data_IF_471862137876
#
_entry.id   IF_471862137876
#
_cell.length_a   1.000
_cell.length_b   1.000
_cell.length_c   1.000
_cell.angle_alpha   90.00
_cell.angle_beta   90.00
_cell.angle_gamma   90.00
#
_symmetry.space_group_name_H-M   'P 1'
#
loop_
_entity.id
_entity.type
_entity.pdbx_description
1 polymer ?
#
# COMPACT_ATOMS: atom_id res chain seq x y z
N UNK A 1 15.50 9.59 -5.81
CA UNK A 1 14.95 7.84 -5.20
C UNK A 1 15.87 7.28 -4.16
N UNK A 2 15.40 7.19 -2.93
CA UNK A 2 15.60 6.71 -1.63
C UNK A 2 16.21 5.15 -1.85
N UNK A 3 16.10 4.49 -2.87
CA UNK A 3 15.49 2.74 -2.69
C UNK A 3 16.50 2.44 -4.24
N UNK A 4 17.12 3.69 -4.87
CA UNK A 4 18.14 3.46 -6.07
C UNK A 4 19.51 4.08 -6.24
N UNK A 5 20.51 2.81 -5.10
CA UNK A 5 21.54 3.40 -5.35
C UNK A 5 22.07 4.28 -6.14
N UNK A 6 23.02 5.74 -5.81
CA UNK A 6 23.78 6.67 -6.65
C UNK A 6 22.55 7.46 -7.54
N UNK A 7 20.68 7.58 -7.03
CA UNK A 7 20.17 8.41 -7.76
C UNK A 7 19.89 9.40 -6.41
N UNK A 8 20.87 10.15 -6.80
CA UNK A 8 20.53 11.59 -5.81
C UNK A 8 20.31 12.80 -7.04
N UNK A 9 19.33 13.49 -6.44
CA UNK A 9 18.81 14.49 -7.48
C UNK A 9 18.95 14.10 -9.11
N UNK A 10 18.69 13.67 -9.37
CA UNK A 10 18.50 12.96 -10.92
C UNK A 10 17.21 14.15 -11.60
N UNK A 11 17.43 14.56 -12.52
CA UNK A 11 16.48 15.59 -12.86
C UNK A 11 15.50 14.77 -14.01
N UNK A 12 15.09 14.01 -13.65
CA UNK A 12 14.19 12.62 -14.29
C UNK A 12 13.40 13.21 -15.33
N UNK A 13 12.27 14.19 -14.92
CA UNK A 13 11.75 15.09 -15.89
C UNK A 13 12.69 15.79 -16.78
N UNK A 14 13.18 16.60 -16.52
CA UNK A 14 14.43 16.80 -17.76
C UNK A 14 14.82 16.40 -18.81
N UNK A 15 15.34 14.90 -18.27
CA UNK A 15 15.84 13.87 -19.07
C UNK A 15 14.51 13.19 -19.98
N UNK A 16 13.56 13.64 -19.15
CA UNK A 16 12.78 12.28 -19.82
C UNK A 16 11.70 13.55 -21.31
N UNK A 17 12.10 14.84 -20.94
CA UNK A 17 11.74 16.04 -21.80
C UNK A 17 12.35 15.62 -23.51
N UNK A 18 14.07 15.66 -22.79
CA UNK A 18 15.02 15.74 -23.62
C UNK A 18 15.00 14.72 -24.84
N UNK A 19 14.41 13.21 -24.17
CA UNK A 19 14.79 12.50 -24.55
C UNK A 19 13.13 11.64 -26.14
N UNK A 20 12.16 12.47 -24.96
CA UNK A 20 10.80 12.32 -26.13
C UNK A 20 10.57 13.24 -26.40
N UNK A 21 11.25 14.13 -26.60
CA UNK A 21 10.66 15.68 -27.18
C UNK A 21 9.05 16.42 -26.81
N UNK A 22 8.55 15.75 -25.69
CA UNK A 22 7.25 15.46 -25.24
C UNK A 22 7.12 16.05 -23.69
N UNK A 23 6.40 16.82 -22.93
CA UNK A 23 6.06 17.11 -21.63
C UNK A 23 6.05 16.31 -20.99
N UNK A 24 6.88 16.39 -19.79
CA UNK A 24 6.76 15.46 -19.13
C UNK A 24 6.83 15.67 -17.34
N UNK A 25 6.00 15.08 -16.46
CA UNK A 25 5.98 14.74 -15.50
C UNK A 25 6.12 13.87 -14.45
N UNK A 26 6.51 14.51 -13.02
CA UNK A 26 7.29 12.83 -12.22
C UNK A 26 6.23 13.07 -10.85
N UNK A 27 5.83 11.69 -10.51
CA UNK A 27 5.52 12.17 -9.22
C UNK A 27 5.74 10.72 -8.08
N UNK A 28 5.54 10.66 -7.08
CA UNK A 28 5.29 9.19 -6.28
C UNK A 28 4.32 8.13 -7.59
N UNK A 29 4.81 6.89 -7.32
CA UNK A 29 3.94 5.98 -8.12
C UNK A 29 2.22 5.68 -7.84
N UNK A 30 2.39 6.38 -6.05
CA UNK A 30 0.83 5.51 -5.35
C UNK A 30 -0.18 6.72 -6.20
N UNK A 31 0.85 8.21 -6.21
CA UNK A 31 0.34 9.22 -6.54
C UNK A 31 -0.20 9.53 -7.89
N UNK A 32 0.88 8.54 -9.02
CA UNK A 32 0.47 8.88 -10.25
C UNK A 32 -0.71 7.72 -10.28
N UNK A 33 -0.98 6.58 -9.58
CA UNK A 33 -2.15 5.49 -9.84
C UNK A 33 -3.13 6.37 -9.50
N UNK A 34 -3.75 7.21 -8.12
CA UNK A 34 -4.21 7.85 -7.99
C UNK A 34 -5.20 9.00 -8.67
N UNK A 35 -3.83 9.72 -9.43
CA UNK A 35 -4.36 10.49 -10.54
C UNK A 35 -5.09 10.38 -11.23
N UNK A 36 -4.43 8.82 -12.27
CA UNK A 36 -4.99 8.36 -12.73
C UNK A 36 -6.55 7.88 -12.58
N UNK A 37 -6.73 6.89 -11.79
CA UNK A 37 -7.99 6.93 -11.04
C UNK A 37 -9.06 8.13 -11.06
N UNK A 38 -8.87 8.89 -10.33
CA UNK A 38 -9.76 10.45 -10.01
C UNK A 38 -9.79 10.88 -11.49
N UNK A 39 -8.54 10.88 -12.29
CA UNK A 39 -9.00 11.64 -13.91
C UNK A 39 -9.80 10.54 -15.02
N UNK A 40 -9.27 9.49 -14.56
CA UNK A 40 -9.94 8.33 -15.60
C UNK A 40 -11.24 7.28 -15.43
N UNK A 41 -10.23 6.76 -14.20
CA UNK A 41 -11.11 5.41 -13.21
C UNK A 41 -12.47 5.94 -12.35
N UNK A 42 -12.38 5.11 -11.37
CA UNK A 42 -13.12 4.77 -10.48
C UNK A 42 -13.45 6.48 -10.03
N UNK A 43 -12.52 6.99 -9.82
CA UNK A 43 -12.70 8.35 -8.83
C UNK A 43 -13.41 9.37 -9.50
N UNK A 44 -13.60 9.20 -11.04
CA UNK A 44 -14.00 10.36 -11.60
C UNK A 44 -15.50 11.16 -11.57
N UNK A 45 -14.53 12.79 -11.53
CA UNK A 45 -15.66 13.60 -10.93
C UNK A 45 -15.65 13.23 -9.39
N UNK A 46 -15.15 13.09 -8.77
CA UNK A 46 -15.30 13.09 -7.04
C UNK A 46 -14.30 13.96 -6.94
N UNK A 47 -14.32 14.61 -5.77
CA UNK A 47 -13.58 15.90 -5.53
C UNK A 47 -12.67 15.29 -4.22
N UNK A 48 -13.11 14.20 -3.64
CA UNK A 48 -12.49 14.00 -2.24
C UNK A 48 -12.17 11.93 -2.42
N UNK A 49 -11.15 11.57 -2.37
CA UNK A 49 -10.74 10.18 -3.00
C UNK A 49 -9.31 9.87 -2.16
N UNK A 50 -9.62 8.74 -1.65
CA UNK A 50 -8.77 7.88 -1.11
C UNK A 50 -7.97 6.86 -2.16
N UNK A 51 -7.35 6.12 -2.78
CA UNK A 51 -6.41 5.28 -3.53
C UNK A 51 -5.65 4.66 -2.75
N UNK A 52 -5.19 3.03 -2.50
CA UNK A 52 -4.82 2.70 -1.53
C UNK A 52 -3.87 1.14 -3.16
N UNK A 53 -2.24 1.36 -2.48
CA UNK A 53 -1.84 0.12 -3.80
C UNK A 53 -1.70 -0.82 -2.90
N UNK A 54 -1.82 -2.17 -2.73
CA UNK A 54 -1.39 -3.01 -2.29
C UNK A 54 -0.21 -4.13 -2.60
N UNK A 55 0.64 -4.12 -2.40
CA UNK A 55 1.67 -4.48 -3.44
C UNK A 55 2.56 -5.30 -2.17
N UNK A 56 4.11 -5.21 -2.84
CA UNK A 56 5.30 -5.06 -1.49
C UNK A 56 5.23 -4.69 -0.39
N UNK A 57 4.84 -3.37 -0.59
CA UNK A 57 4.07 -2.03 0.47
C UNK A 57 2.98 -2.27 0.43
N UNK A 58 2.23 -0.90 0.93
CA UNK A 58 1.51 -0.19 0.96
C UNK A 58 1.32 1.02 0.81
N UNK A 59 0.77 1.55 -0.75
CA UNK A 59 1.21 2.82 -1.14
C UNK A 59 -0.08 3.41 -0.86
N UNK A 60 -0.62 4.80 -1.27
CA UNK A 60 -1.62 5.42 -1.21
C UNK A 60 -1.35 6.85 -1.68
N UNK A 61 -2.43 7.51 -2.59
CA UNK A 61 -2.43 8.65 -2.89
C UNK A 61 -4.28 9.34 -2.66
N UNK A 62 -3.81 10.54 -2.04
CA UNK A 62 -5.34 11.08 -1.81
C UNK A 62 -5.59 12.53 -2.86
N UNK A 63 -6.84 12.72 -3.17
CA UNK A 63 -7.43 13.55 -3.58
C UNK A 63 -8.51 14.70 -2.42
N UNK A 64 -8.18 15.92 -2.18
CA UNK A 64 -8.79 16.34 -1.12
C UNK A 64 -9.39 17.46 -1.48
N UNK A 65 -10.68 18.44 -1.90
CA UNK A 65 -10.88 19.34 -2.27
C UNK A 65 -10.85 19.64 -3.82
N UNK A 66 -10.92 18.37 -5.03
CA UNK A 66 -10.50 18.27 -6.10
C UNK A 66 -8.84 18.59 -6.24
N UNK A 67 -7.84 18.67 -5.20
CA UNK A 67 -6.67 18.34 -5.88
C UNK A 67 -5.73 17.30 -4.85
N UNK A 68 -4.52 16.63 -5.32
CA UNK A 68 -3.88 15.90 -5.15
C UNK A 68 -3.09 16.65 -3.89
N UNK A 69 -3.41 15.60 -2.91
CA UNK A 69 -2.81 15.85 -1.20
C UNK A 69 -1.47 15.07 -1.53
N UNK A 70 -0.24 16.68 -1.83
CA UNK A 70 0.97 16.47 -1.58
C UNK A 70 2.02 16.77 -0.21
N UNK A 71 1.06 17.68 0.67
CA UNK A 71 1.75 18.01 1.57
C UNK A 71 3.00 19.19 1.42
N UNK A 72 3.80 19.71 2.50
CA UNK A 72 4.57 20.88 1.98
C UNK A 72 6.20 20.29 1.26
N UNK A 73 6.11 19.15 1.58
CA UNK A 73 7.38 18.46 1.29
C UNK A 73 7.10 17.11 0.31
N UNK A 74 6.08 17.41 -0.16
CA UNK A 74 5.34 16.28 -1.38
C UNK A 74 5.32 15.08 -0.74
N UNK A 75 5.32 14.56 0.55
CA UNK A 75 6.00 13.09 1.09
C UNK A 75 4.25 12.93 1.59
N UNK A 76 3.29 13.94 1.53
CA UNK A 76 1.67 13.44 2.18
C UNK A 76 0.93 12.15 1.26
N UNK A 77 -0.11 11.55 2.48
CA UNK A 77 -0.35 10.47 1.73
C UNK A 77 -0.21 9.25 2.20
N UNK A 78 0.71 8.86 3.01
CA UNK A 78 1.38 7.69 3.42
C UNK A 78 1.28 6.54 3.68
N UNK A 79 -0.41 6.39 3.48
CA UNK A 79 -0.97 5.94 4.43
C UNK A 79 -0.62 4.21 4.84
N UNK A 80 0.07 3.62 4.06
CA UNK A 80 1.07 2.44 4.14
C UNK A 80 1.81 2.61 6.26
N UNK A 81 2.15 3.93 6.10
CA UNK A 81 2.77 3.91 7.37
C UNK A 81 1.95 4.79 8.74
N UNK A 82 1.14 4.64 8.93
CA UNK A 82 -0.45 4.95 9.54
C UNK A 82 -0.26 3.70 10.57
N UNK A 83 0.03 3.89 11.82
CA UNK A 83 0.06 3.38 12.84
C UNK A 83 -1.56 2.41 12.92
N UNK A 84 -1.67 1.60 13.13
CA UNK A 84 -2.84 0.68 13.48
C UNK A 84 -2.34 0.09 14.86
N UNK A 85 -1.75 0.15 15.21
CA UNK A 85 -1.43 -0.50 16.77
C UNK A 85 0.18 0.15 17.25
N UNK A 86 0.15 0.74 18.25
CA UNK A 86 1.09 1.52 18.58
C UNK A 86 2.07 0.69 20.18
N UNK A 87 1.44 -0.92 20.02
CA UNK A 87 2.56 -1.45 20.77
C UNK A 87 2.70 -2.33 19.41
N UNK A 88 2.85 -2.48 18.21
CA UNK A 88 2.98 -3.77 17.37
C UNK A 88 4.53 -3.85 16.47
N UNK A 89 4.28 -4.39 15.42
CA UNK A 89 5.36 -3.85 14.87
C UNK A 89 6.22 -3.19 14.46
N UNK A 90 7.55 -3.16 14.51
CA UNK A 90 8.14 -1.53 14.55
C UNK A 90 8.40 -1.22 12.57
N UNK A 91 8.03 -0.46 12.29
CA UNK A 91 8.04 0.32 11.01
C UNK A 91 9.22 0.76 10.27
N UNK A 92 9.62 1.04 9.30
CA UNK A 92 10.40 1.06 8.75
C UNK A 92 10.91 2.87 8.93
N UNK A 93 9.93 3.81 9.49
CA UNK A 93 10.40 5.27 10.15
C UNK A 93 10.32 5.39 11.39
N UNK A 94 10.68 4.00 12.25
CA UNK A 94 10.43 3.37 13.54
C UNK A 94 9.63 4.13 14.52
N UNK A 95 8.44 4.22 13.87
CA UNK A 95 7.16 4.18 14.16
C UNK A 95 6.72 2.86 14.69
N UNK A 96 5.63 2.74 15.64
CA UNK A 96 5.47 0.66 16.07
C UNK A 96 3.68 0.64 15.20
N UNK A 97 3.61 -0.55 14.71
CA UNK A 97 2.35 -0.92 13.86
C UNK A 97 1.87 -0.10 12.62
N UNK A 98 2.75 0.34 11.85
CA UNK A 98 2.61 0.63 10.74
C UNK A 98 1.47 -0.54 9.82
N UNK A 99 0.72 -0.20 9.06
CA UNK A 99 -0.33 -0.72 8.60
C UNK A 99 0.52 -1.68 7.22
N UNK A 100 1.07 -1.26 6.87
CA UNK A 100 2.16 -1.84 5.76
C UNK A 100 3.17 -2.85 6.16
N UNK A 101 3.19 -3.10 7.53
CA UNK A 101 3.86 -4.02 7.85
C UNK A 101 3.08 -5.84 8.30
N UNK A 102 1.89 -5.37 8.34
CA UNK A 102 0.76 -6.72 8.80
C UNK A 102 0.13 -6.66 7.19
N UNK A 103 0.39 -5.80 6.04
CA UNK A 103 -0.79 -6.17 4.99
C UNK A 103 0.15 -6.10 3.54
N UNK A 104 1.16 -5.72 3.76
CA UNK A 104 2.43 -5.74 2.59
C UNK A 104 2.81 -7.29 2.07
N UNK A 105 2.58 -7.70 0.95
CA UNK A 105 2.66 -9.00 0.75
C UNK A 105 3.92 -9.84 1.54
N UNK A 106 5.21 -9.41 1.19
CA UNK A 106 6.56 -10.30 2.25
C UNK A 106 5.40 -10.41 3.83
N UNK A 107 4.65 -9.42 4.32
CA UNK A 107 4.45 -9.92 6.06
C UNK A 107 2.89 -10.77 5.67
N UNK A 108 2.34 -10.86 4.67
CA UNK A 108 1.16 -11.53 4.90
C UNK A 108 1.63 -12.80 4.55
N UNK A 109 3.09 -13.30 3.96
CA UNK A 109 3.79 -14.51 3.66
C UNK A 109 4.33 -15.19 4.61
N UNK A 110 5.05 -14.39 5.51
CA UNK A 110 5.82 -14.47 6.73
C UNK A 110 4.44 -14.83 8.00
N UNK A 111 3.33 -14.09 7.76
CA UNK A 111 2.70 -14.86 8.68
C UNK A 111 1.48 -15.40 8.46
N UNK A 112 1.57 -15.99 7.19
CA UNK A 112 0.65 -17.32 6.58
C UNK A 112 1.53 -18.53 6.84
N UNK A 113 2.93 -18.51 6.69
CA UNK A 113 3.98 -19.67 7.05
C UNK A 113 3.78 -19.90 8.64
N UNK A 114 3.63 -18.56 9.34
CA UNK A 114 4.20 -18.69 10.50
C UNK A 114 2.47 -19.45 10.92
N UNK A 115 1.64 -18.81 10.58
CA UNK A 115 -0.10 -19.42 10.95
C UNK A 115 -0.53 -20.98 10.72
N UNK A 116 0.32 -21.74 9.26
CA UNK A 116 0.54 -22.70 8.95
C UNK A 116 1.28 -23.76 9.74
N UNK A 117 2.43 -23.12 10.02
CA UNK A 117 3.20 -23.81 10.81
C UNK A 117 2.62 -23.81 12.36
N UNK A 118 1.83 -23.60 12.99
CA UNK A 118 1.22 -23.41 14.32
C UNK A 118 -0.25 -24.24 13.91
N UNK A 119 -0.88 -24.13 12.98
CA UNK A 119 -1.54 -25.37 12.38
C UNK A 119 -1.32 -27.08 12.68
N UNK A 120 0.48 -27.24 12.31
CA UNK A 120 0.72 -28.24 12.20
C UNK A 120 0.77 -28.75 10.58
N UNK A 121 0.61 -27.57 9.95
CA UNK A 121 0.75 -28.27 8.65
C UNK A 121 1.98 -27.25 7.98
N UNK A 122 2.55 -28.00 6.79
CA UNK A 122 3.93 -27.98 6.32
C UNK A 122 3.41 -27.39 4.92
N UNK A 123 3.80 -26.39 4.75
CA UNK A 123 3.67 -25.48 3.40
C UNK A 123 4.71 -24.51 2.89
N UNK A 124 5.04 -24.82 1.56
CA UNK A 124 6.30 -24.39 0.96
C UNK A 124 6.31 -22.73 1.64
N UNK A 125 7.24 -21.94 1.68
CA UNK A 125 6.88 -19.98 1.77
C UNK A 125 6.27 -19.72 0.32
N UNK A 126 6.28 -20.08 -1.18
CA UNK A 126 5.84 -19.69 -2.25
C UNK A 126 4.37 -19.97 -2.05
N UNK A 127 3.81 -21.22 -1.57
CA UNK A 127 2.21 -21.35 -1.22
C UNK A 127 1.71 -20.40 -0.06
N UNK A 128 2.74 -19.90 0.80
CA UNK A 128 2.11 -18.37 1.62
C UNK A 128 2.15 -17.48 0.78
N UNK A 129 2.11 -16.95 0.00
CA UNK A 129 2.13 -15.65 -0.86
C UNK A 129 0.71 -15.05 -1.09
N UNK A 130 0.24 -13.90 -1.38
CA UNK A 130 -0.94 -13.53 -1.10
C UNK A 130 -1.98 -14.46 -2.01
N UNK A 131 -1.37 -14.21 -3.57
CA UNK A 131 -2.52 -14.95 -4.53
C UNK A 131 -2.49 -16.68 -4.18
N UNK A 132 -1.68 -17.66 -4.12
CA UNK A 132 -1.71 -19.23 -3.58
C UNK A 132 -2.75 -18.96 -2.08
N UNK A 133 -2.36 -18.16 -1.09
CA UNK A 133 -3.21 -18.06 0.44
C UNK A 133 -4.70 -17.60 -0.07
N UNK A 134 -4.70 -16.86 -1.22
CA UNK A 134 -6.50 -16.66 -1.80
C UNK A 134 -7.09 -17.83 -2.36
N UNK A 135 -6.63 -18.55 -3.31
CA UNK A 135 -6.64 -19.84 -4.12
C UNK A 135 -7.29 -21.08 -2.55
N UNK A 136 -6.15 -21.02 -1.59
CA UNK A 136 -6.87 -22.18 -0.21
C UNK A 136 -7.54 -21.65 0.24
N UNK A 137 -8.10 -20.41 0.63
CA UNK A 137 -9.56 -19.49 1.68
C UNK A 137 -10.72 -20.30 0.79
N UNK A 138 -10.04 -19.93 -0.96
CA UNK A 138 -11.59 -20.22 -1.68
C UNK A 138 -11.66 -21.96 -1.54
N UNK A 139 -10.98 -22.35 -1.63
CA UNK A 139 -11.13 -24.04 -1.76
C UNK A 139 -11.35 -24.11 0.09
N UNK A 140 -11.60 -23.25 0.94
CA UNK A 140 -12.21 -23.83 2.13
C UNK A 140 -11.19 -23.89 2.85
N UNK A 141 -9.61 -23.58 3.17
CA UNK A 141 -8.63 -24.10 3.99
C UNK A 141 -9.05 -22.58 5.22
N UNK A 142 -9.26 -23.47 6.26
CA UNK A 142 -9.31 -22.44 7.59
C UNK A 142 -8.60 -21.45 7.98
N UNK A 143 -6.75 -21.69 7.84
CA UNK A 143 -5.99 -21.45 8.11
C UNK A 143 -5.76 -20.06 6.78
N UNK A 144 -6.46 -20.25 5.80
CA UNK A 144 -6.51 -19.25 4.77
C UNK A 144 -7.39 -18.23 5.25
N UNK A 145 -8.41 -18.66 5.42
CA UNK A 145 -9.39 -17.82 5.86
C UNK A 145 -9.66 -17.04 6.93
N UNK A 146 -8.79 -17.41 8.25
CA UNK A 146 -8.39 -16.67 9.26
C UNK A 146 -7.51 -15.71 9.03
N UNK A 147 -6.35 -15.56 8.03
CA UNK A 147 -5.53 -15.09 7.97
C UNK A 147 -6.38 -13.76 6.47
N UNK A 148 -7.71 -14.10 6.01
CA UNK A 148 -7.80 -12.88 5.25
C UNK A 148 -8.59 -12.13 5.94
N UNK A 149 -9.53 -12.79 7.02
CA UNK A 149 -10.04 -12.15 7.68
C UNK A 149 -9.39 -10.95 8.40
N UNK A 150 -8.05 -11.70 9.28
CA UNK A 150 -7.01 -10.70 9.74
C UNK A 150 -6.64 -9.44 9.37
N UNK A 151 -6.09 -9.76 8.00
CA UNK A 151 -5.67 -8.88 6.84
C UNK A 151 -7.36 -7.62 6.83
N UNK A 152 -7.62 -8.24 6.77
CA UNK A 152 -9.38 -7.55 6.53
C UNK A 152 -9.51 -6.67 7.66
N UNK A 153 -9.22 -7.21 8.60
CA UNK A 153 -9.73 -6.05 9.87
C UNK A 153 -8.39 -4.80 9.65
N UNK A 154 -7.54 -5.66 9.99
CA UNK A 154 -5.90 -4.57 9.88
C UNK A 154 -6.03 -3.56 8.63
N UNK A 155 -6.51 -3.70 7.52
CA UNK A 155 -6.90 -2.74 6.65
C UNK A 155 -8.62 -1.56 6.54
N UNK A 156 -9.36 -2.47 7.26
CA UNK A 156 -10.78 -1.36 8.22
C UNK A 156 -10.18 -0.66 9.19
N UNK A 157 -8.77 -0.78 9.47
CA UNK A 157 -8.40 -0.10 11.06
C UNK A 157 -7.59 1.14 10.38
N UNK A 158 -6.84 1.13 9.50
CA UNK A 158 -6.70 1.88 8.53
C UNK A 158 -7.20 2.93 7.52
N UNK A 159 -8.21 2.36 7.09
CA UNK A 159 -9.55 2.80 6.68
C UNK A 159 -10.43 3.39 7.07
N UNK A 160 -10.56 2.99 8.39
CA UNK A 160 -11.61 4.16 9.62
C UNK A 160 -10.50 5.44 9.74
N UNK A 161 -9.31 5.04 9.76
CA UNK A 161 -8.43 6.44 10.09
C UNK A 161 -8.27 7.34 9.15
N UNK A 162 -8.21 7.23 7.67
CA UNK A 162 -8.42 7.83 6.49
C UNK A 162 -9.77 8.18 6.74
N UNK A 163 -10.89 7.67 6.76
CA UNK A 163 -12.53 8.16 6.81
C UNK A 163 -12.61 9.56 7.84
N UNK A 164 -12.41 8.87 9.02
CA UNK A 164 -11.94 10.42 10.31
C UNK A 164 -11.46 11.25 9.42
N UNK A 165 -10.71 11.53 8.68
CA UNK A 165 -9.92 12.91 8.92
C UNK A 165 -10.09 13.26 7.46
N UNK A 166 -10.58 12.80 6.44
CA UNK A 166 -10.87 12.99 5.21
C UNK A 166 -12.13 12.58 4.65
N UNK A 167 -13.45 12.10 5.26
CA UNK A 167 -14.52 11.84 4.99
C UNK A 167 -14.87 12.05 2.94
N UNK A 168 -13.78 10.75 2.64
CA UNK A 168 -13.97 11.18 1.25
C UNK A 168 -14.99 10.57 0.45
#
# INVERSE_FOLDING_TARGET
LTNVPGWYDVPVRDMLEEMTGLPAAVDNDANCMAYAEWKLGAGKGLNDLVCLTLGTGVGSGIVANGQMLRGSLGAAGELGHLSIDYQGRKGYYQNHGALENYIGHPRIQEDAAAAYAAAGQEKSFEDCAPYPLELAAKAGDPVAIAMWDDIARKLATGLFSCHYILTP
#
